data_IF_360319294437
#
_entry.id   IF_360319294437
#
_cell.length_a   1.000
_cell.length_b   1.000
_cell.length_c   1.000
_cell.angle_alpha   90.00
_cell.angle_beta   90.00
_cell.angle_gamma   90.00
#
_symmetry.space_group_name_H-M   'P 1'
#
loop_
_entity.id
_entity.type
_entity.pdbx_description
1 polymer ?
#
# COMPACT_ATOMS: atom_id res chain seq x y z
N UNK A 1 -22.92 -11.51 15.39
CA UNK A 1 -22.13 -10.18 15.37
C UNK A 1 -20.60 -10.07 14.12
N UNK A 2 -19.87 -9.88 13.30
CA UNK A 2 -18.90 -10.74 12.19
C UNK A 2 -17.91 -9.59 13.51
N UNK A 3 -17.27 -10.57 14.09
CA UNK A 3 -15.58 -10.20 14.53
C UNK A 3 -15.13 -10.09 13.27
N UNK A 4 -15.40 -8.33 12.92
CA UNK A 4 -14.24 -8.18 11.92
C UNK A 4 -12.83 -7.93 13.07
N UNK A 5 -12.16 -9.27 12.86
CA UNK A 5 -10.72 -9.00 13.56
C UNK A 5 -10.32 -7.70 13.60
N UNK A 6 -9.99 -6.85 14.66
CA UNK A 6 -9.47 -5.52 14.61
C UNK A 6 -8.39 -5.37 13.50
N UNK A 7 -8.58 -4.43 12.56
CA UNK A 7 -7.89 -4.57 11.40
C UNK A 7 -6.18 -3.73 11.86
N UNK A 8 -5.25 -4.83 12.50
CA UNK A 8 -4.35 -4.62 12.52
C UNK A 8 -2.66 -4.39 11.40
N UNK A 9 -3.04 -2.46 11.11
CA UNK A 9 -1.86 -2.55 10.10
C UNK A 9 -0.64 -2.75 10.35
N UNK A 10 -0.17 -3.52 9.34
CA UNK A 10 1.23 -4.41 9.59
C UNK A 10 2.08 -4.16 8.15
N UNK A 11 2.88 -2.65 8.22
CA UNK A 11 3.73 -2.14 7.08
C UNK A 11 4.04 -3.13 5.85
N UNK A 12 4.13 -4.00 4.90
CA UNK A 12 5.12 -4.52 4.54
C UNK A 12 5.70 -3.69 3.42
N UNK A 13 5.49 -2.90 3.00
CA UNK A 13 6.35 -2.11 2.17
C UNK A 13 6.12 -0.64 2.43
N UNK A 14 7.49 0.28 2.24
CA UNK A 14 7.17 1.40 2.07
C UNK A 14 7.59 2.08 1.18
N UNK A 15 7.07 3.24 0.04
CA UNK A 15 7.88 3.62 -0.98
C UNK A 15 7.28 5.57 -0.83
N UNK A 16 8.68 5.91 -0.73
CA UNK A 16 8.33 7.66 -0.87
C UNK A 16 8.74 8.13 -2.15
N UNK A 17 7.99 8.63 -2.93
CA UNK A 17 8.10 9.74 -4.72
C UNK A 17 7.46 11.04 -4.05
N UNK A 18 8.79 11.51 -4.39
CA UNK A 18 8.51 13.56 -3.76
C UNK A 18 7.88 13.67 -2.26
N UNK A 19 6.80 13.78 -2.36
CA UNK A 19 5.98 14.52 -1.30
C UNK A 19 5.01 13.85 -0.97
N UNK A 20 5.02 12.26 -1.62
CA UNK A 20 3.90 11.44 -1.65
C UNK A 20 4.51 9.99 -0.82
N UNK A 21 4.43 9.48 0.23
CA UNK A 21 4.33 8.34 0.91
C UNK A 21 3.60 7.12 0.64
N UNK A 22 3.74 6.67 0.02
CA UNK A 22 2.73 5.24 -0.77
C UNK A 22 3.63 4.28 0.67
N UNK A 23 1.98 3.49 1.38
CA UNK A 23 2.28 2.54 2.51
C UNK A 23 1.82 1.23 1.68
N UNK A 24 2.02 0.11 1.03
CA UNK A 24 1.64 -1.11 1.14
C UNK A 24 1.51 -2.16 3.05
N UNK A 25 0.37 -2.41 3.13
CA UNK A 25 -0.26 -3.47 4.56
C UNK A 25 -0.27 -4.75 4.03
N UNK A 26 0.22 -6.01 4.94
CA UNK A 26 0.34 -7.29 4.29
C UNK A 26 -1.14 -8.06 4.32
N UNK A 27 -1.17 -8.57 3.35
CA UNK A 27 -2.65 -8.97 3.05
C UNK A 27 -3.44 -8.78 2.18
N UNK A 28 -2.14 -7.10 1.55
CA UNK A 28 -2.63 -6.93 0.08
C UNK A 28 -2.13 -7.89 -1.15
N UNK A 29 -3.14 -7.43 -2.08
CA UNK A 29 -2.92 -8.48 -3.20
C UNK A 29 -1.99 -7.52 -4.10
N UNK A 30 -0.68 -8.78 -4.14
CA UNK A 30 0.60 -8.12 -5.08
C UNK A 30 0.44 -7.34 -6.26
N UNK A 31 -0.19 -8.12 -6.87
CA UNK A 31 -0.10 -7.21 -8.55
C UNK A 31 -0.99 -6.29 -8.39
N UNK A 32 -1.99 -5.53 -7.52
CA UNK A 32 -2.44 -4.57 -7.89
C UNK A 32 -1.49 -3.81 -6.86
N UNK A 33 -1.02 -4.01 -5.92
CA UNK A 33 -0.18 -3.13 -5.12
C UNK A 33 1.00 -2.90 -5.86
N UNK A 34 1.71 -4.11 -6.74
CA UNK A 34 2.61 -3.54 -8.00
C UNK A 34 2.25 -2.20 -8.82
N UNK A 35 1.01 -2.48 -9.52
CA UNK A 35 0.72 -1.37 -10.47
C UNK A 35 0.26 -0.18 -9.85
N UNK A 36 -0.19 -0.11 -8.89
CA UNK A 36 -0.73 1.07 -7.91
C UNK A 36 0.43 1.57 -7.74
N UNK A 37 2.09 1.09 -7.22
CA UNK A 37 3.20 1.52 -6.93
C UNK A 37 3.86 2.09 -8.59
N UNK A 38 3.72 1.62 -9.59
CA UNK A 38 3.64 2.06 -10.46
C UNK A 38 3.33 3.07 -11.02
N UNK A 39 2.22 3.19 -10.82
CA UNK A 39 1.22 4.61 -11.24
C UNK A 39 1.65 5.78 -10.24
N UNK A 40 2.29 5.46 -9.01
CA UNK A 40 2.31 6.31 -7.95
C UNK A 40 4.08 6.83 -8.59
N UNK A 41 4.82 6.30 -8.97
CA UNK A 41 6.19 6.35 -9.50
C UNK A 41 6.26 7.04 -10.62
N UNK A 42 5.09 7.02 -10.95
CA UNK A 42 5.41 7.55 -12.86
C UNK A 42 4.86 9.03 -13.03
N UNK A 43 3.77 9.24 -11.91
CA UNK A 43 3.07 10.30 -12.21
C UNK A 43 3.06 11.22 -11.09
N UNK A 44 3.45 10.58 -9.83
CA UNK A 44 4.00 11.62 -8.74
C UNK A 44 4.78 12.47 -9.01
N UNK A 45 4.83 13.46 -9.61
CA UNK A 45 5.71 14.35 -9.43
C UNK A 45 4.98 15.90 -9.47
#
# INVERSE_FOLDING_TARGET
>A
VVNKDEFIPRPAAKLQVDNIELTIFKGANLSLATDIAKVVIRYAH
#
